data_IF_271854201387
#
_entry.id   IF_271854201387
#
_cell.length_a   1.000
_cell.length_b   1.000
_cell.length_c   1.000
_cell.angle_alpha   90.00
_cell.angle_beta   90.00
_cell.angle_gamma   90.00
#
_symmetry.space_group_name_H-M   'P 1'
#
loop_
_entity.id
_entity.type
_entity.pdbx_description
1 polymer ?
#
# COMPACT_ATOMS: atom_id res chain seq x y z
N UNK A 1 26.58 9.84 3.99
CA UNK A 1 25.68 8.71 4.25
C UNK A 1 24.90 9.38 5.64
N UNK A 2 23.58 9.15 5.70
CA UNK A 2 22.53 9.91 6.43
C UNK A 2 22.75 9.13 7.78
N UNK A 3 22.94 9.17 8.70
CA UNK A 3 23.10 7.78 10.21
C UNK A 3 21.64 7.06 10.14
N UNK A 4 20.53 8.33 9.95
CA UNK A 4 19.38 7.23 10.10
C UNK A 4 19.16 6.66 8.72
N UNK A 5 19.64 6.77 7.69
CA UNK A 5 19.10 5.95 6.52
C UNK A 5 20.22 4.85 6.59
N UNK A 6 21.24 4.76 7.11
CA UNK A 6 22.45 3.68 7.37
C UNK A 6 21.56 2.73 8.60
N UNK A 7 20.99 3.57 9.27
CA UNK A 7 20.46 2.69 10.62
C UNK A 7 19.36 1.86 10.01
N UNK A 8 18.46 2.62 9.14
CA UNK A 8 17.34 1.73 8.29
C UNK A 8 18.13 0.65 7.39
N UNK A 9 18.97 0.72 6.91
CA UNK A 9 19.27 -0.28 5.72
C UNK A 9 19.66 -1.40 6.48
N UNK A 10 20.09 -1.46 7.52
CA UNK A 10 20.66 -2.83 8.59
C UNK A 10 19.17 -3.57 8.49
N UNK A 11 18.26 -2.77 8.57
CA UNK A 11 16.82 -3.72 9.05
C UNK A 11 16.34 -4.83 7.03
N UNK A 12 17.02 -4.36 6.18
CA UNK A 12 16.95 -5.10 5.27
C UNK A 12 18.11 -6.16 4.74
N UNK A 13 17.65 -7.77 4.48
CA UNK A 13 18.50 -8.11 4.01
C UNK A 13 18.40 -8.18 2.03
N UNK A 14 19.65 -7.50 1.75
CA UNK A 14 19.76 -7.30 0.55
C UNK A 14 20.91 -8.08 -0.30
N UNK A 15 20.67 -9.01 -1.59
CA UNK A 15 21.40 -10.06 -1.74
C UNK A 15 21.61 -9.51 -3.54
N UNK A 16 20.18 -8.62 -3.68
CA UNK A 16 20.64 -7.96 -5.68
C UNK A 16 20.59 -6.86 -5.48
N UNK A 17 20.42 -6.47 -6.58
CA UNK A 17 20.01 -4.96 -7.18
C UNK A 17 18.51 -4.68 -7.09
N UNK A 18 17.44 -5.40 -6.98
CA UNK A 18 16.35 -5.22 -6.78
C UNK A 18 15.94 -5.17 -5.12
N UNK A 19 16.33 -5.86 -4.60
CA UNK A 19 16.31 -5.97 -3.38
C UNK A 19 16.82 -4.25 -2.61
N UNK A 20 18.30 -4.01 -3.09
CA UNK A 20 18.69 -2.28 -2.90
C UNK A 20 17.67 -1.44 -3.54
N UNK A 21 16.83 -1.65 -4.81
CA UNK A 21 16.10 -0.78 -5.48
C UNK A 21 14.58 -0.88 -4.10
N UNK A 22 14.12 -1.82 -3.39
CA UNK A 22 13.13 -1.98 -2.88
C UNK A 22 13.23 -1.67 -1.63
N UNK A 23 14.35 -1.97 -1.36
CA UNK A 23 14.70 -1.11 0.63
C UNK A 23 14.84 0.48 0.02
N UNK A 24 15.87 0.75 -1.02
CA UNK A 24 15.76 2.19 -1.24
C UNK A 24 14.40 3.16 -1.04
N UNK A 25 13.40 2.13 -2.11
CA UNK A 25 12.08 2.83 -2.25
C UNK A 25 10.70 2.77 -0.81
N UNK A 26 11.74 1.62 0.14
CA UNK A 26 10.54 1.79 1.44
C UNK A 26 11.05 2.72 2.44
N UNK A 27 12.80 2.80 2.33
CA UNK A 27 12.71 3.51 3.23
C UNK A 27 12.38 5.08 2.90
N UNK A 28 12.51 5.58 1.57
CA UNK A 28 11.75 6.90 0.86
C UNK A 28 10.98 6.99 0.90
N UNK A 29 10.02 5.92 1.13
CA UNK A 29 8.23 5.94 1.58
C UNK A 29 8.70 6.69 2.82
N UNK A 30 9.37 5.74 3.90
CA UNK A 30 9.12 6.41 5.38
C UNK A 30 9.56 7.52 5.67
N UNK A 31 10.53 7.99 5.07
CA UNK A 31 10.88 9.32 4.93
C UNK A 31 9.51 10.57 4.37
N UNK A 32 8.98 9.95 3.55
CA UNK A 32 7.76 10.32 3.07
C UNK A 32 6.72 11.05 3.90
N UNK A 33 6.40 9.56 4.44
CA UNK A 33 5.66 9.41 5.65
C UNK A 33 5.48 10.23 6.77
N UNK A 34 6.99 10.62 7.59
CA UNK A 34 7.73 11.62 8.55
C UNK A 34 7.51 13.01 7.98
N UNK A 35 7.51 13.01 6.54
CA UNK A 35 7.54 14.51 5.85
C UNK A 35 6.03 14.61 6.00
N UNK A 36 5.06 13.94 5.27
CA UNK A 36 3.67 14.15 5.68
C UNK A 36 2.86 14.36 7.49
N UNK A 37 3.52 13.87 8.19
CA UNK A 37 3.61 14.04 9.34
C UNK A 37 3.44 15.43 10.20
N UNK A 38 5.00 15.83 10.20
CA UNK A 38 5.36 16.73 9.97
C UNK A 38 4.88 17.84 9.90
N UNK A 39 3.85 18.07 8.43
CA UNK A 39 3.24 18.48 8.01
C UNK A 39 1.82 18.76 8.31
N UNK A 40 1.63 18.02 8.95
CA UNK A 40 0.29 17.89 9.82
C UNK A 40 -1.15 16.97 8.82
N UNK A 41 -0.29 16.27 8.40
CA UNK A 41 -1.29 15.73 6.66
C UNK A 41 -2.89 15.23 7.99
N UNK A 42 -1.84 13.85 8.85
CA UNK A 42 -2.60 12.98 9.42
C UNK A 42 -3.56 13.51 10.57
N UNK A 43 -3.53 14.58 10.50
CA UNK A 43 -5.08 15.36 11.15
C UNK A 43 -5.91 15.20 10.28
N UNK A 44 -6.14 14.69 9.00
CA UNK A 44 -7.28 15.11 8.07
C UNK A 44 -7.54 13.48 7.42
N UNK A 45 -5.88 13.42 7.17
CA UNK A 45 -6.05 11.77 6.39
C UNK A 45 -5.79 10.31 7.84
N UNK A 46 -6.05 9.25 6.74
CA UNK A 46 -5.10 8.05 7.60
C UNK A 46 -4.83 7.38 5.89
N UNK A 47 -3.59 6.65 6.27
CA UNK A 47 -2.85 6.01 5.92
C UNK A 47 -3.37 4.48 5.77
N UNK A 48 -3.49 3.97 4.39
CA UNK A 48 -4.15 2.22 4.18
C UNK A 48 -3.24 1.85 3.05
N UNK A 49 -3.58 0.50 2.69
CA UNK A 49 -3.70 0.24 1.72
C UNK A 49 -1.78 -1.31 1.97
N UNK A 50 -1.52 -1.53 0.31
CA UNK A 50 -0.26 -2.19 1.16
C UNK A 50 0.65 -2.15 1.85
N UNK A 51 0.99 -1.29 1.59
CA UNK A 51 2.24 -0.05 2.20
C UNK A 51 2.45 0.17 3.88
N UNK A 52 0.65 0.54 4.43
CA UNK A 52 0.39 0.35 5.44
C UNK A 52 1.06 -0.75 6.01
N UNK A 53 0.20 -2.07 5.62
CA UNK A 53 0.29 -3.45 6.05
C UNK A 53 2.06 -3.91 5.67
N UNK A 54 2.46 -3.08 5.00
CA UNK A 54 4.29 -3.55 5.45
C UNK A 54 4.75 -2.81 6.26
N UNK A 55 4.75 -1.48 6.25
CA UNK A 55 5.74 -0.99 7.31
C UNK A 55 4.83 -0.99 8.27
N UNK A 56 3.71 -0.89 8.94
CA UNK A 56 2.90 -1.02 10.04
C UNK A 56 3.08 -2.71 10.57
N UNK A 57 2.36 -3.36 10.03
CA UNK A 57 1.87 -4.87 10.68
C UNK A 57 2.40 -6.01 10.17
N UNK A 58 3.78 -5.50 9.17
CA UNK A 58 5.05 -6.56 9.06
C UNK A 58 4.49 -7.75 7.93
N UNK A 59 3.47 -7.31 6.74
CA UNK A 59 3.50 -7.70 5.34
C UNK A 59 5.15 -7.95 5.41
N UNK A 60 5.49 -9.23 4.56
CA UNK A 60 6.32 -9.69 4.41
C UNK A 60 6.62 -9.34 2.77
N UNK A 61 5.96 -8.67 2.25
CA UNK A 61 6.31 -8.87 0.67
C UNK A 61 6.10 -7.04 0.47
N UNK A 62 6.92 -7.04 -0.34
CA UNK A 62 7.34 -5.04 -0.86
C UNK A 62 5.91 -4.47 -1.36
N UNK A 63 6.15 -3.22 -1.04
CA UNK A 63 5.01 -2.17 -1.66
C UNK A 63 5.16 -1.01 -2.23
N UNK A 64 4.57 -0.27 -3.41
CA UNK A 64 5.60 0.84 -3.99
C UNK A 64 4.34 2.33 -3.81
N UNK A 65 3.47 2.06 -3.67
CA UNK A 65 2.33 3.01 -3.43
C UNK A 65 1.77 3.63 -2.05
N UNK A 66 1.84 4.56 -1.84
CA UNK A 66 0.96 5.42 -0.53
C UNK A 66 -0.14 5.63 -0.77
N UNK A 67 -1.07 5.06 -0.38
CA UNK A 67 -2.18 4.91 -0.01
C UNK A 67 -3.13 5.52 1.37
N UNK A 68 -3.48 6.85 0.91
CA UNK A 68 -4.49 7.55 2.07
C UNK A 68 -5.44 7.73 1.67
N UNK A 69 -6.41 8.16 2.82
CA UNK A 69 -8.42 8.59 2.51
C UNK A 69 -7.87 9.97 3.75
N UNK A 70 -9.23 10.37 3.50
CA UNK A 70 -9.53 11.84 4.35
C UNK A 70 -10.57 10.74 5.45
N UNK A 71 -11.05 11.40 6.77
CA UNK A 71 -11.98 10.39 7.26
C UNK A 71 -13.45 11.03 6.94
N UNK A 72 -13.75 12.20 6.47
CA UNK A 72 -14.90 12.36 5.73
C UNK A 72 -15.08 12.88 4.59
N UNK A 73 -15.67 13.19 3.67
CA UNK A 73 -15.75 14.16 2.51
C UNK A 73 -15.39 15.45 2.95
N UNK A 74 -14.45 15.48 1.72
CA UNK A 74 -13.60 16.74 1.52
C UNK A 74 -13.37 17.00 0.18
N UNK A 75 -14.38 17.54 -0.56
CA UNK A 75 -13.96 17.86 -2.41
C UNK A 75 -12.89 19.07 -2.78
N UNK A 76 -12.80 20.07 -1.38
CA UNK A 76 -12.01 20.62 -1.68
C UNK A 76 -10.52 20.63 -1.46
N UNK A 77 -10.31 19.19 -0.86
CA UNK A 77 -8.94 18.84 -0.29
C UNK A 77 -7.94 19.41 -0.95
N UNK A 78 -7.09 20.07 -1.06
CA UNK A 78 -5.51 20.74 -1.40
C UNK A 78 -4.82 19.85 -0.78
N UNK A 79 -3.98 18.93 -1.87
CA UNK A 79 -2.85 18.33 -1.44
C UNK A 79 -1.60 18.76 -1.19
N UNK A 80 -1.50 19.80 -2.41
CA UNK A 80 -0.41 20.67 -2.70
C UNK A 80 0.11 21.13 -1.26
N UNK A 81 -0.77 21.80 -0.99
CA UNK A 81 -0.61 22.64 0.38
C UNK A 81 0.20 22.24 1.78
N UNK A 82 0.52 20.80 1.44
CA UNK A 82 1.59 19.52 2.36
C UNK A 82 3.01 20.05 1.36
N UNK A 83 3.12 19.73 0.01
CA UNK A 83 4.10 20.57 -0.33
C UNK A 83 5.20 20.34 0.41
N UNK A 84 5.71 21.72 -0.11
CA UNK A 84 6.64 22.58 1.09
C UNK A 84 7.25 22.56 2.15
N UNK A 85 6.57 21.37 2.74
CA UNK A 85 6.87 20.61 3.87
C UNK A 85 7.31 19.59 3.51
N UNK A 86 6.87 18.65 2.86
CA UNK A 86 7.10 17.34 2.49
C UNK A 86 8.89 17.68 1.95
N UNK A 87 9.11 18.43 1.08
CA UNK A 87 9.86 18.77 -0.05
C UNK A 87 11.10 18.98 1.20
N UNK A 88 10.68 20.04 1.81
CA UNK A 88 11.89 20.48 2.95
C UNK A 88 12.53 18.97 3.61
N UNK A 89 11.90 18.32 4.33
CA UNK A 89 11.99 17.23 5.01
C UNK A 89 12.75 15.74 3.84
N UNK A 90 12.67 15.95 3.06
CA UNK A 90 12.85 15.03 1.91
C UNK A 90 14.40 15.56 1.47
N UNK A 91 14.22 16.32 1.29
CA UNK A 91 15.86 17.32 1.23
C UNK A 91 16.63 17.30 2.28
N UNK A 92 16.12 17.17 3.42
CA UNK A 92 17.06 16.73 4.78
C UNK A 92 17.69 15.88 5.20
N UNK A 93 17.16 14.95 4.69
CA UNK A 93 17.75 13.38 4.32
C UNK A 93 18.83 13.01 2.96
N UNK A 94 18.51 14.15 1.90
CA UNK A 94 19.94 14.20 1.08
C UNK A 94 19.13 13.70 -0.03
N UNK A 95 17.58 13.80 -0.11
CA UNK A 95 17.14 12.98 -1.15
C UNK A 95 16.73 14.71 -2.23
N UNK A 96 17.36 13.99 -3.35
CA UNK A 96 16.87 15.01 -4.93
C UNK A 96 16.25 14.70 -5.68
N UNK A 97 14.72 15.02 -5.48
CA UNK A 97 13.17 14.53 -5.75
C UNK A 97 12.63 15.88 -6.37
N UNK A 98 11.75 15.91 -6.79
CA UNK A 98 10.68 16.44 -7.32
C UNK A 98 9.03 15.92 -6.84
N UNK A 99 8.39 16.88 -6.33
CA UNK A 99 7.34 16.42 -6.26
C UNK A 99 6.54 17.41 -7.38
N UNK A 100 5.35 16.05 -8.03
CA UNK A 100 4.49 16.53 -9.33
C UNK A 100 3.04 16.21 -9.21
N UNK A 101 2.27 17.12 -8.83
CA UNK A 101 0.91 16.37 -8.74
C UNK A 101 0.20 16.07 -10.04
N UNK A 102 -0.57 15.38 -10.17
CA UNK A 102 -1.11 14.29 -11.29
C UNK A 102 -2.09 15.44 -11.95
N UNK A 103 -2.17 16.10 -12.70
CA UNK A 103 -3.49 16.84 -13.50
C UNK A 103 -4.37 15.23 -13.57
N UNK A 104 -5.40 15.85 -13.56
CA UNK A 104 -7.07 14.80 -13.85
C UNK A 104 -7.63 15.36 -14.90
N UNK A 105 -7.79 14.52 -15.65
CA UNK A 105 -8.79 14.54 -17.09
C UNK A 105 -9.89 14.64 -16.66
N UNK A 106 -10.74 13.77 -15.52
CA UNK A 106 -12.07 13.18 -15.32
C UNK A 106 -12.11 13.90 -13.45
N UNK A 107 -13.36 14.19 -13.21
CA UNK A 107 -14.32 14.37 -12.03
C UNK A 107 -14.02 13.56 -10.96
N UNK A 108 -12.73 13.02 -10.43
CA UNK A 108 -12.24 11.59 -9.73
C UNK A 108 -12.12 12.40 -8.46
N UNK A 109 -13.17 11.54 -7.21
CA UNK A 109 -12.44 11.44 -5.86
C UNK A 109 -10.81 11.30 -5.33
N UNK A 110 -9.97 10.93 -6.26
CA UNK A 110 -8.69 10.25 -5.68
C UNK A 110 -7.99 11.66 -6.09
N UNK A 111 -7.28 12.42 -5.20
CA UNK A 111 -5.84 13.11 -5.42
C UNK A 111 -4.47 12.67 -5.28
N UNK A 112 -3.90 12.92 -6.40
CA UNK A 112 -2.75 11.77 -7.01
C UNK A 112 -1.24 13.18 -7.06
N UNK A 113 -0.54 13.02 -6.58
CA UNK A 113 0.84 13.40 -6.77
C UNK A 113 2.15 12.00 -6.70
N UNK A 114 3.19 12.23 -7.36
CA UNK A 114 4.72 11.55 -7.52
C UNK A 114 5.58 12.37 -6.57
N UNK A 115 6.50 11.78 -6.09
CA UNK A 115 8.14 12.18 -5.99
C UNK A 115 8.78 11.21 -6.83
N UNK A 116 9.68 12.14 -7.04
CA UNK A 116 10.27 11.52 -8.70
C UNK A 116 11.73 11.83 -8.41
N UNK A 117 12.65 10.94 -8.75
CA UNK A 117 14.13 10.92 -8.54
C UNK A 117 14.62 10.40 -9.46
N UNK A 118 16.43 10.62 -9.41
CA UNK A 118 16.79 9.84 -10.39
C UNK A 118 17.37 8.72 -9.66
N UNK A 119 17.52 7.17 -10.77
CA UNK A 119 17.51 5.62 -9.52
C UNK A 119 19.06 5.90 -9.11
N UNK A 120 19.91 5.95 -10.17
CA UNK A 120 21.35 6.05 -9.88
C UNK A 120 21.85 6.54 -9.21
N UNK A 121 21.35 7.87 -8.77
CA UNK A 121 21.84 9.16 -7.54
C UNK A 121 21.19 8.72 -6.25
N UNK A 122 20.14 8.21 -6.21
CA UNK A 122 19.84 7.40 -4.83
C UNK A 122 20.33 6.34 -4.37
N UNK A 123 20.90 5.19 -5.47
CA UNK A 123 21.59 4.31 -5.04
C UNK A 123 23.34 4.76 -4.72
N UNK A 124 23.74 5.79 -5.19
CA UNK A 124 25.19 6.16 -4.75
C UNK A 124 24.94 6.70 -3.35
N UNK A 125 23.19 7.38 -3.12
CA UNK A 125 23.26 8.01 -1.61
C UNK A 125 23.03 6.95 -0.40
N UNK A 126 22.58 5.85 -0.71
CA UNK A 126 21.96 4.45 0.02
C UNK A 126 23.03 3.65 0.41
N UNK A 127 24.18 3.24 -0.60
CA UNK A 127 24.86 2.39 -0.84
C UNK A 127 26.61 2.72 -1.07
N UNK A 128 26.49 3.93 -1.47
CA UNK A 128 27.78 4.49 -1.64
C UNK A 128 28.72 3.26 -2.66
N UNK A 129 28.02 2.52 -3.43
CA UNK A 129 28.63 1.53 -4.60
C UNK A 129 28.12 2.00 -5.84
N UNK A 130 29.56 2.55 -6.75
CA UNK A 130 29.47 2.85 -7.92
C UNK A 130 29.32 1.52 -9.45
N UNK A 131 29.63 0.62 -8.84
CA UNK A 131 29.04 -0.82 -9.29
C UNK A 131 28.07 -1.10 -9.31
N UNK A 132 26.95 -1.10 -8.41
CA UNK A 132 25.91 -0.77 -8.25
C UNK A 132 24.88 -0.05 -8.73
N UNK A 133 25.36 1.02 -8.95
CA UNK A 133 24.49 2.71 -9.47
C UNK A 133 25.61 2.21 -11.31
N UNK A 134 26.13 1.63 -11.22
CA UNK A 134 26.65 1.85 -12.54
C UNK A 134 25.64 0.25 -13.46
N UNK A 135 25.07 -0.30 -13.00
CA UNK A 135 24.18 -1.30 -13.16
C UNK A 135 22.75 -0.38 -13.48
N UNK A 136 22.39 0.55 -13.37
CA UNK A 136 21.33 0.62 -13.67
C UNK A 136 21.55 1.53 -14.83
N UNK A 137 20.39 1.95 -15.31
CA UNK A 137 19.91 2.64 -16.81
C UNK A 137 20.39 4.50 -16.06
N UNK A 138 20.89 4.92 -16.96
CA UNK A 138 20.97 6.89 -16.72
C UNK A 138 20.11 7.25 -16.29
N UNK A 139 18.79 7.07 -16.97
CA UNK A 139 17.78 7.77 -16.79
C UNK A 139 16.35 7.12 -15.98
N UNK A 140 17.23 6.14 -15.36
CA UNK A 140 15.91 5.18 -15.12
C UNK A 140 15.56 6.30 -13.39
N UNK A 141 14.19 6.47 -13.37
CA UNK A 141 13.89 6.95 -12.17
C UNK A 141 13.00 5.88 -11.18
N UNK A 142 13.24 6.46 -10.19
CA UNK A 142 12.93 6.39 -8.85
C UNK A 142 11.44 7.09 -8.63
N UNK A 143 10.31 6.12 -8.13
CA UNK A 143 9.05 7.09 -8.02
C UNK A 143 8.30 6.00 -6.89
N UNK A 144 7.93 7.34 -6.45
CA UNK A 144 6.67 6.92 -5.25
C UNK A 144 5.59 7.92 -5.13
N UNK A 145 4.36 7.00 -5.61
CA UNK A 145 3.13 7.38 -5.66
C UNK A 145 2.73 7.95 -4.66
N UNK A 146 1.98 8.67 -4.24
CA UNK A 146 0.34 8.76 -3.48
C UNK A 146 -0.81 9.06 -3.81
N UNK A 147 -1.46 8.82 -3.19
CA UNK A 147 -3.16 8.89 -3.56
C UNK A 147 -3.70 9.13 -2.38
N UNK A 148 -4.43 9.80 -2.25
CA UNK A 148 -5.51 10.77 -1.47
C UNK A 148 -7.26 10.71 -2.01
N UNK A 149 -7.82 9.68 -1.16
CA UNK A 149 -9.11 9.77 -1.08
C UNK A 149 -9.84 10.36 -1.07
N UNK A 150 -10.73 11.45 -1.11
CA UNK A 150 -11.58 12.63 -0.61
C UNK A 150 -13.33 12.40 -0.98
N UNK A 151 -13.25 11.03 -0.76
CA UNK A 151 -14.67 11.10 -0.31
C UNK A 151 -14.53 9.47 -0.35
N UNK A 152 -14.06 8.99 1.15
CA UNK A 152 -14.04 7.50 1.60
C UNK A 152 -15.30 6.93 1.96
N UNK A 153 -15.54 5.65 1.76
CA UNK A 153 -16.28 4.94 2.13
C UNK A 153 -16.74 4.87 3.31
N UNK A 154 -17.87 4.81 4.00
CA UNK A 154 -17.87 5.03 5.50
C UNK A 154 -17.82 3.51 6.57
N UNK A 155 -17.42 4.13 7.36
CA UNK A 155 -17.59 2.77 8.88
C UNK A 155 -15.83 2.77 8.69
N UNK A 156 -15.10 3.53 8.19
CA UNK A 156 -13.73 2.90 8.56
C UNK A 156 -13.01 3.48 10.01
N UNK A 157 -12.26 2.42 10.82
CA UNK A 157 -12.22 2.50 12.04
C UNK A 157 -10.27 2.68 12.11
N UNK A 158 -9.66 3.74 12.53
CA UNK A 158 -8.38 4.24 12.95
C UNK A 158 -7.81 4.09 13.98
N UNK A 159 -6.36 3.90 14.40
CA UNK A 159 -5.82 3.89 14.59
C UNK A 159 -4.52 4.72 14.46
N UNK A 160 -3.87 4.89 15.64
CA UNK A 160 -2.21 5.92 15.61
C UNK A 160 -1.28 4.86 16.20
N UNK A 161 -0.06 4.95 15.42
CA UNK A 161 1.02 4.25 15.29
C UNK A 161 2.10 5.43 15.47
N UNK A 162 3.49 4.62 15.74
CA UNK A 162 4.61 5.55 15.96
C UNK A 162 5.76 4.76 15.21
N UNK A 163 6.68 5.47 14.54
CA UNK A 163 7.98 4.94 13.94
C UNK A 163 8.88 6.00 14.67
N UNK A 164 10.00 5.34 14.79
CA UNK A 164 10.97 5.73 15.39
C UNK A 164 12.35 6.54 14.22
N UNK A 165 12.40 6.15 12.82
CA UNK A 165 13.19 6.41 11.81
C UNK A 165 12.30 6.66 10.69
N UNK A 166 12.86 7.43 10.10
CA UNK A 166 14.00 8.22 10.16
C UNK A 166 14.69 9.13 11.43
N UNK A 167 13.01 9.54 11.91
CA UNK A 167 13.16 10.45 13.54
C UNK A 167 11.75 9.80 13.90
N UNK A 168 11.42 10.61 14.86
CA UNK A 168 10.22 9.95 15.68
C UNK A 168 8.67 10.50 14.70
N UNK A 169 8.10 9.83 14.91
CA UNK A 169 6.75 10.31 14.04
C UNK A 169 5.82 9.60 14.27
N UNK A 170 4.58 10.71 14.09
CA UNK A 170 2.99 9.59 14.33
C UNK A 170 2.58 9.11 12.81
N UNK A 171 1.55 8.29 12.88
CA UNK A 171 0.85 8.11 11.63
C UNK A 171 -0.40 8.06 11.96
N UNK A 172 -1.80 8.17 11.31
CA UNK A 172 -3.07 8.02 11.50
C UNK A 172 -2.93 6.57 10.27
N UNK A 173 -3.50 6.02 10.70
CA UNK A 173 -3.92 4.67 10.13
C UNK A 173 -5.20 3.88 9.86
N UNK A 174 -5.98 3.39 9.20
CA UNK A 174 -6.58 2.30 8.89
C UNK A 174 -6.30 1.05 10.31
N UNK A 175 -7.09 0.38 10.76
CA UNK A 175 -7.00 -0.21 11.79
C UNK A 175 -7.26 -2.02 10.87
N UNK A 176 -6.58 -3.26 11.41
CA UNK A 176 -6.74 -4.19 10.76
C UNK A 176 -7.61 -4.57 10.16
N UNK A 177 -9.17 -4.72 10.97
CA UNK A 177 -10.31 -5.02 10.13
C UNK A 177 -10.77 -4.07 9.16
N UNK A 178 -10.13 -3.07 9.29
CA UNK A 178 -10.94 -1.72 8.08
C UNK A 178 -10.16 -2.27 6.78
N UNK A 179 -8.59 -2.30 7.25
CA UNK A 179 -7.59 -2.34 6.13
C UNK A 179 -8.26 -3.93 5.33
N UNK A 180 -8.57 -4.64 5.97
CA UNK A 180 -8.79 -5.89 5.39
C UNK A 180 -10.56 -6.06 4.32
N UNK A 181 -11.34 -4.98 5.44
CA UNK A 181 -12.47 -4.84 4.09
C UNK A 181 -11.83 -4.09 2.93
N UNK A 182 -10.59 -3.54 2.86
CA UNK A 182 -10.54 -2.92 1.44
C UNK A 182 -9.75 -3.96 0.60
N UNK A 183 -8.95 -4.78 1.46
CA UNK A 183 -8.58 -5.84 0.69
C UNK A 183 -9.41 -6.89 0.33
N UNK A 184 -10.44 -7.31 1.13
CA UNK A 184 -11.59 -8.29 0.39
C UNK A 184 -12.53 -7.32 -0.89
N UNK A 185 -12.74 -6.24 -0.73
CA UNK A 185 -13.21 -5.38 -1.70
C UNK A 185 -12.15 -5.63 -2.59
N UNK A 186 -11.12 -5.64 -2.62
CA UNK A 186 -10.52 -5.27 -3.99
C UNK A 186 -10.22 -6.91 -4.66
N UNK A 187 -10.09 -8.19 -3.40
CA UNK A 187 -10.66 -9.14 -4.22
C UNK A 187 -12.15 -9.44 -5.04
N UNK A 188 -12.96 -8.95 -4.48
CA UNK A 188 -14.45 -8.97 -4.99
C UNK A 188 -14.31 -8.15 -6.39
N UNK A 189 -14.15 -7.32 -6.09
CA UNK A 189 -14.64 -6.26 -6.86
C UNK A 189 -13.25 -5.71 -8.32
N UNK A 190 -12.63 -6.18 -7.94
CA UNK A 190 -11.60 -5.32 -9.22
C UNK A 190 -12.08 -6.24 -10.68
N UNK A 191 -11.57 -5.65 -11.78
CA UNK A 191 -11.97 -6.29 -13.13
C UNK A 191 -10.52 -6.81 -13.41
N UNK A 192 -10.76 -7.60 -13.40
CA UNK A 192 -9.29 -8.72 -13.57
C UNK A 192 -9.35 -8.74 -14.81
N UNK A 193 -9.66 -7.50 -16.29
CA UNK A 193 -10.23 -7.95 -17.29
C UNK A 193 -8.18 -7.77 -18.27
N UNK A 194 -7.39 -7.56 -17.70
CA UNK A 194 -5.76 -7.13 -18.10
C UNK A 194 -4.89 -7.58 -17.88
N UNK A 195 -4.86 -7.27 -16.50
CA UNK A 195 -4.28 -7.69 -15.44
C UNK A 195 -4.44 -8.82 -13.93
N UNK A 196 -4.76 -9.93 -13.30
CA UNK A 196 -4.42 -10.22 -12.32
C UNK A 196 -3.91 -9.59 -11.31
N UNK A 197 -4.06 -9.34 -10.02
CA UNK A 197 -3.41 -8.44 -8.98
C UNK A 197 -2.98 -9.56 -8.16
N UNK A 198 -2.27 -10.75 -8.55
CA UNK A 198 -1.88 -11.18 -7.28
C UNK A 198 -1.24 -10.85 -5.98
N UNK A 199 -0.69 -9.88 -5.23
CA UNK A 199 -0.45 -9.26 -4.20
C UNK A 199 -1.66 -9.36 -3.57
N UNK A 200 -3.39 -8.91 -4.13
CA UNK A 200 -4.40 -9.07 -3.59
C UNK A 200 -4.92 -10.29 -2.77
N UNK A 201 -4.26 -11.52 -3.72
CA UNK A 201 -4.26 -12.38 -2.68
C UNK A 201 -3.40 -12.94 -1.95
N UNK A 202 -2.31 -12.51 -1.97
CA UNK A 202 -1.19 -12.72 -1.30
C UNK A 202 -1.55 -11.89 0.30
N UNK A 203 -1.83 -10.49 -0.06
CA UNK A 203 -2.12 -9.76 1.35
C UNK A 203 -3.66 -10.39 1.84
N UNK A 204 -4.53 -10.86 1.27
CA UNK A 204 -5.77 -11.70 2.09
C UNK A 204 -5.20 -13.04 2.56
N UNK A 205 -4.09 -13.82 2.29
CA UNK A 205 -3.71 -15.08 3.12
C UNK A 205 -2.80 -14.42 4.45
N UNK A 206 -2.28 -13.37 4.37
CA UNK A 206 -1.39 -13.07 5.45
C UNK A 206 -3.07 -12.19 6.36
N UNK A 207 -3.55 -11.77 5.61
CA UNK A 207 -4.31 -11.44 7.07
C UNK A 207 -5.65 -12.60 7.49
N UNK A 208 -5.98 -13.79 6.85
CA UNK A 208 -6.59 -14.62 7.89
C UNK A 208 -5.41 -15.25 8.30
N UNK A 209 -4.05 -15.30 8.08
CA UNK A 209 -2.73 -16.50 8.75
C UNK A 209 -2.25 -15.97 9.60
N UNK A 210 -3.19 -14.29 10.24
CA UNK A 210 -2.69 -13.52 11.50
C UNK A 210 -4.24 -13.29 12.34
N UNK A 211 -5.20 -14.71 11.87
CA UNK A 211 -6.73 -14.38 12.64
C UNK A 211 -7.28 -13.20 12.29
N UNK A 212 -7.19 -12.20 11.26
CA UNK A 212 -7.68 -10.95 11.87
C UNK A 212 -9.29 -10.96 11.10
N UNK A 213 -9.95 -9.91 11.68
CA UNK A 213 -11.73 -10.03 11.83
C UNK A 213 -11.66 -8.98 9.96
N UNK A 214 -13.10 -9.20 9.42
CA UNK A 214 -13.15 -7.94 8.44
C UNK A 214 -13.74 -7.05 9.47
N UNK A 215 -13.78 -5.51 9.13
CA UNK A 215 -15.19 -4.74 9.33
C UNK A 215 -16.16 -4.81 8.24
N UNK A 216 -17.28 -5.48 8.77
CA UNK A 216 -17.79 -5.89 7.88
C UNK A 216 -19.23 -4.50 7.51
N UNK A 217 -19.51 -3.27 8.44
CA UNK A 217 -19.73 -2.21 7.69
C UNK A 217 -19.13 -1.32 6.84
N UNK A 218 -18.08 -1.50 7.13
CA UNK A 218 -16.64 -0.94 5.96
C UNK A 218 -17.13 -1.43 5.14
N UNK A 219 -16.91 -3.09 4.97
CA UNK A 219 -16.66 -3.83 3.71
C UNK A 219 -18.68 -3.33 2.64
N UNK A 220 -19.26 -3.63 3.55
CA UNK A 220 -20.45 -3.11 2.80
C UNK A 220 -20.69 -1.90 2.18
N UNK A 221 -20.06 -0.80 3.02
CA UNK A 221 -19.72 0.32 2.47
C UNK A 221 -19.18 0.55 0.94
N UNK A 222 -18.74 -0.03 0.98
CA UNK A 222 -17.00 -0.14 -0.27
C UNK A 222 -17.78 -0.99 -1.62
N UNK A 223 -18.53 -2.17 -0.92
CA UNK A 223 -19.78 -3.08 -1.92
C UNK A 223 -20.59 -1.70 -2.26
N UNK A 224 -20.99 -1.27 -1.69
CA UNK A 224 -22.49 -0.18 -2.40
C UNK A 224 -21.68 1.05 -3.26
N UNK A 225 -20.58 1.58 -2.61
CA UNK A 225 -20.29 2.57 -3.41
C UNK A 225 -19.64 2.60 -4.53
N UNK A 226 -19.11 0.82 -5.08
CA UNK A 226 -18.60 0.48 -6.12
C UNK A 226 -19.79 0.17 -7.00
N UNK A 227 -21.17 -0.43 -6.51
CA UNK A 227 -21.98 -0.20 -7.22
C UNK A 227 -21.99 -1.84 -7.49
N UNK A 228 -21.44 -2.70 -6.75
CA UNK A 228 -21.12 -4.10 -7.04
C UNK A 228 -22.24 -5.21 -5.94
N UNK A 229 -22.42 -4.27 -5.21
CA UNK A 229 -24.17 -4.54 -4.51
C UNK A 229 -25.02 -3.29 -4.14
N UNK A 230 -26.43 -3.62 -3.94
CA UNK A 230 -27.15 -2.64 -3.81
C UNK A 230 -27.34 -2.20 -2.61
N UNK A 231 -27.56 -0.96 -1.96
CA UNK A 231 -28.30 -0.23 -0.65
C UNK A 231 -28.97 -1.43 0.24
N UNK A 232 -30.07 -1.95 -0.36
CA UNK A 232 -31.16 -3.37 -0.11
C UNK A 232 -30.57 -4.42 -0.07
N UNK A 233 -29.33 -4.80 -0.40
CA UNK A 233 -28.80 -6.22 -0.46
C UNK A 233 -28.04 -6.46 1.25
N UNK A 234 -28.98 -8.01 1.61
CA UNK A 234 -27.66 -8.07 2.61
C UNK A 234 -26.03 -8.33 2.58
N UNK A 235 -25.43 -7.88 3.37
CA UNK A 235 -23.70 -8.25 3.31
C UNK A 235 -23.66 -9.24 4.80
N UNK A 236 -24.04 -9.94 4.98
CA UNK A 236 -23.89 -11.30 6.20
C UNK A 236 -22.46 -11.64 5.98
N UNK A 237 -21.46 -12.53 6.81
CA UNK A 237 -20.65 -12.93 6.87
C UNK A 237 -20.67 -14.53 5.63
N UNK A 238 -21.72 -15.07 5.92
CA UNK A 238 -21.74 -15.95 4.95
C UNK A 238 -22.18 -15.74 3.30
N UNK A 239 -22.76 -14.21 2.98
CA UNK A 239 -22.68 -13.72 1.59
C UNK A 239 -21.34 -13.37 1.10
N UNK A 240 -20.71 -13.02 2.26
CA UNK A 240 -19.38 -12.56 2.36
C UNK A 240 -18.00 -13.69 1.80
N UNK A 241 -18.36 -14.69 2.41
CA UNK A 241 -17.24 -15.71 1.87
C UNK A 241 -18.59 -16.37 0.44
N UNK A 242 -19.53 -16.42 0.20
CA UNK A 242 -19.88 -17.11 -1.42
C UNK A 242 -19.61 -15.85 -1.98
N UNK A 243 -19.65 -14.55 -2.13
CA UNK A 243 -18.74 -13.77 -3.12
C UNK A 243 -17.69 -14.23 -3.16
N UNK A 244 -17.01 -14.72 -2.19
CA UNK A 244 -15.07 -14.74 -2.16
C UNK A 244 -15.03 -16.05 -3.25
N UNK A 245 -15.61 -16.91 -2.82
CA UNK A 245 -15.85 -18.81 -3.19
C UNK A 245 -15.66 -18.37 -4.79
N UNK A 246 -16.88 -17.59 -5.01
CA UNK A 246 -16.92 -17.49 -6.47
C UNK A 246 -16.18 -16.98 -7.61
N UNK A 247 -15.41 -15.67 -6.81
CA UNK A 247 -14.29 -15.29 -7.35
C UNK A 247 -13.04 -16.20 -7.08
N UNK A 248 -12.77 -16.79 -6.37
CA UNK A 248 -11.64 -17.57 -6.49
C UNK A 248 -11.84 -18.79 -7.64
N UNK A 249 -13.16 -19.38 -7.87
CA UNK A 249 -13.09 -20.15 -9.46
C UNK A 249 -12.93 -19.06 -10.24
N UNK A 250 -12.74 -18.04 -10.91
CA UNK A 250 -12.63 -17.22 -11.24
C UNK A 250 -11.37 -16.86 -12.01
N UNK A 251 -10.44 -17.22 -11.13
CA UNK A 251 -8.96 -16.63 -11.02
C UNK A 251 -8.21 -17.93 -12.02
N UNK A 252 -7.27 -16.81 -12.45
CA UNK A 252 -5.98 -17.62 -13.24
C UNK A 252 -4.80 -17.59 -12.12
N UNK A 253 -4.47 -18.42 -11.54
CA UNK A 253 -3.48 -18.97 -10.47
C UNK A 253 -2.09 -18.43 -11.10
N UNK A 254 -1.90 -18.88 -12.29
CA UNK A 254 -0.46 -19.03 -12.92
C UNK A 254 -0.18 -17.19 -13.08
N UNK A 255 -1.18 -16.72 -13.59
CA UNK A 255 -1.15 -15.09 -13.75
C UNK A 255 -0.68 -14.36 -12.57
N UNK A 256 -1.87 -15.29 -11.18
CA UNK A 256 -1.66 -14.36 -9.96
C UNK A 256 0.13 -14.79 -9.26
N UNK A 257 0.38 -15.61 -9.52
CA UNK A 257 1.48 -16.05 -9.23
C UNK A 257 2.71 -15.16 -9.77
N UNK A 258 2.52 -15.03 -11.10
CA UNK A 258 3.44 -13.76 -11.80
C UNK A 258 3.60 -12.64 -11.55
N UNK A 259 2.16 -11.79 -10.95
CA UNK A 259 2.17 -10.42 -10.57
C UNK A 259 2.67 -10.11 -9.28
N UNK A 260 3.00 -11.55 -8.36
CA UNK A 260 3.57 -11.00 -6.94
C UNK A 260 5.02 -11.54 -6.53
N UNK A 261 5.33 -12.53 -7.55
CA UNK A 261 6.39 -13.04 -7.43
C UNK A 261 7.76 -12.06 -7.36
N UNK A 262 7.67 -11.00 -8.63
CA UNK A 262 9.17 -9.78 -7.88
C UNK A 262 8.47 -9.13 -6.60
N UNK A 263 7.44 -9.13 -5.55
CA UNK A 263 7.61 -8.41 -4.71
C UNK A 263 7.88 -9.52 -3.49
N UNK A 264 8.28 -10.70 -3.20
CA UNK A 264 8.65 -12.03 -2.30
C UNK A 264 9.86 -12.13 -2.40
N UNK A 265 10.26 -13.10 -1.32
CA UNK A 265 11.84 -13.24 -1.26
C UNK A 265 11.88 -15.15 -1.52
N UNK A 266 10.16 -16.03 -0.90
CA UNK A 266 10.42 -17.26 -1.29
C UNK A 266 9.01 -17.33 -1.94
N UNK A 267 8.93 -17.42 -3.29
CA UNK A 267 7.83 -17.54 -4.17
C UNK A 267 7.56 -19.33 -4.25
N UNK A 268 8.19 -20.04 -3.45
CA UNK A 268 7.61 -21.65 -2.95
C UNK A 268 5.93 -21.47 -2.35
N UNK A 269 6.26 -20.55 -1.50
CA UNK A 269 4.79 -20.14 -0.73
C UNK A 269 3.35 -19.90 -1.48
N UNK A 270 3.55 -20.04 -2.77
CA UNK A 270 2.43 -19.70 -3.96
C UNK A 270 2.06 -21.02 -4.70
N UNK A 271 3.05 -22.18 -4.05
CA UNK A 271 2.86 -22.85 -5.08
C UNK A 271 1.29 -23.75 -4.55
N UNK A 272 0.85 -23.61 -3.27
CA UNK A 272 -0.18 -24.12 -2.63
C UNK A 272 -1.68 -23.09 -3.19
N UNK A 273 -1.26 -21.92 -4.34
CA UNK A 273 -2.27 -21.56 -4.70
C UNK A 273 -3.23 -21.88 -5.45
N UNK A 274 -4.39 -22.21 -5.40
CA UNK A 274 -5.61 -22.60 -6.07
C UNK A 274 -6.93 -22.46 -5.61
N UNK A 275 -8.48 -22.42 -6.08
CA UNK A 275 -9.81 -22.19 -5.59
C UNK A 275 -9.79 -22.53 -4.75
N UNK A 276 -9.81 -24.03 -4.47
CA UNK A 276 -10.12 -25.13 -2.90
C UNK A 276 -8.82 -24.12 -1.82
N UNK A 277 -7.91 -23.97 -2.03
CA UNK A 277 -7.09 -23.50 -1.13
C UNK A 277 -7.86 -22.12 -0.45
N UNK A 278 -7.78 -21.00 -1.61
CA UNK A 278 -8.59 -19.75 -0.86
C UNK A 278 -10.15 -20.24 -0.33
N UNK A 279 -10.68 -21.11 -1.03
CA UNK A 279 -11.87 -21.29 -0.49
C UNK A 279 -11.89 -21.92 1.21
N UNK A 280 -10.97 -23.24 1.32
CA UNK A 280 -10.85 -23.52 2.74
C UNK A 280 -10.12 -22.66 3.81
N UNK A 281 -9.13 -21.68 3.59
CA UNK A 281 -8.56 -20.74 4.15
C UNK A 281 -9.60 -19.43 4.40
N UNK A 282 -10.88 -19.59 3.52
CA UNK A 282 -12.13 -18.48 3.64
C UNK A 282 -12.80 -18.70 4.81
N UNK A 283 -12.98 -20.24 5.37
CA UNK A 283 -13.88 -21.01 6.12
C UNK A 283 -13.29 -20.25 7.75
N UNK A 284 -12.15 -20.15 7.51
CA UNK A 284 -11.86 -19.17 8.82
C UNK A 284 -11.73 -17.39 9.26
N UNK A 285 -12.72 -16.83 8.06
CA UNK A 285 -12.63 -15.54 8.04
C UNK A 285 -14.21 -15.16 9.12
N UNK A 286 -13.70 -14.27 10.33
CA UNK A 286 -14.60 -13.95 11.00
C UNK A 286 -14.64 -12.65 10.69
N UNK A 287 -15.61 -11.56 11.08
CA UNK A 287 -16.52 -10.15 10.88
C UNK A 287 -16.45 -9.50 12.72
N UNK A 288 -15.90 -8.18 12.51
CA UNK A 288 -16.06 -7.12 13.93
C UNK A 288 -17.32 -6.30 13.13
#
# INVERSE_FOLDING_TARGET
MNSAIEQMLKSYHVENIYDRKNAMKEIMQEIVLCGLSRAGFFKKAAFYGGTALRIFYGLDRFSEDLDFSLEAEDLDFDLTAYFPVLEKEVKAFGLNVEIQEKEKTKESTIRSAFLKGNTKEHLLLFYADEKVAGSVAKNEAVKIKFEVDVNPPAFAAFEHKYRLLPVPYEVRLYDIPSLFAGKIHAVICRAWQSRIKGRDLYDYVFYLSRGAAVNQKHLRARLIDSGFISADADCSLPEIKAMLAERFDSIDYAQARQDVEPFIHDSSVLNIWSADFFKQITEGLTAV
#
